data_IF_910666532973
#
_entry.id   IF_910666532973
#
_cell.length_a   1.000
_cell.length_b   1.000
_cell.length_c   1.000
_cell.angle_alpha   90.00
_cell.angle_beta   90.00
_cell.angle_gamma   90.00
#
_symmetry.space_group_name_H-M   'P 1'
#
loop_
_entity.id
_entity.type
_entity.pdbx_description
1 polymer ?
#
# COMPACT_ATOMS: atom_id res chain seq x y z
N UNK A 1 17.05 14.57 -4.09
CA UNK A 1 16.01 13.33 -5.08
C UNK A 1 16.04 12.91 -3.97
N UNK A 2 16.66 12.04 -3.03
CA UNK A 2 15.98 11.30 -2.16
C UNK A 2 15.47 11.48 -1.08
N UNK A 3 16.41 12.58 -0.55
CA UNK A 3 15.78 13.31 0.71
C UNK A 3 14.20 13.91 0.20
N UNK A 4 13.84 14.30 -0.64
CA UNK A 4 12.94 14.89 -1.55
C UNK A 4 11.72 14.08 -1.38
N UNK A 5 11.68 12.60 -1.23
CA UNK A 5 11.05 11.65 -1.52
C UNK A 5 10.54 11.28 -0.17
N UNK A 6 11.71 11.25 0.93
CA UNK A 6 11.45 11.27 2.29
C UNK A 6 10.71 12.70 2.88
N UNK A 7 11.10 13.50 2.37
CA UNK A 7 9.82 14.69 3.33
C UNK A 7 8.54 14.44 2.88
N UNK A 8 8.00 14.23 1.10
CA UNK A 8 7.33 14.05 0.44
C UNK A 8 6.29 12.75 1.44
N UNK A 9 6.95 11.70 1.95
CA UNK A 9 5.95 10.33 2.62
C UNK A 9 5.98 11.40 4.10
N UNK A 10 6.82 11.74 4.53
CA UNK A 10 6.52 12.21 5.65
C UNK A 10 5.52 13.22 5.94
N UNK A 11 5.57 14.41 5.21
CA UNK A 11 4.65 15.45 5.40
C UNK A 11 3.10 15.67 4.45
N UNK A 12 3.39 14.43 4.08
CA UNK A 12 2.14 14.52 2.66
C UNK A 12 1.51 13.27 2.89
N UNK A 13 1.85 12.58 1.84
CA UNK A 13 1.35 11.01 1.93
C UNK A 13 0.94 10.53 2.84
N UNK A 14 1.99 9.88 3.87
CA UNK A 14 1.47 9.64 4.75
C UNK A 14 -0.05 9.94 6.13
N UNK A 15 0.59 11.45 5.69
CA UNK A 15 -1.05 12.31 6.54
C UNK A 15 -2.02 11.88 5.63
N UNK A 16 -2.28 12.28 4.40
CA UNK A 16 -3.38 11.82 3.77
C UNK A 16 -4.22 10.42 3.60
N UNK A 17 -2.85 9.20 3.98
CA UNK A 17 -3.70 7.89 4.29
C UNK A 17 -3.97 7.60 5.45
N UNK A 18 -4.26 8.77 6.12
CA UNK A 18 -4.51 8.07 7.72
C UNK A 18 -5.97 7.72 7.46
N UNK A 19 -6.75 8.41 7.21
CA UNK A 19 -8.19 8.42 7.09
C UNK A 19 -8.53 7.01 6.54
N UNK A 20 -7.97 6.98 4.96
CA UNK A 20 -8.37 5.74 4.40
C UNK A 20 -8.04 4.52 5.06
N UNK A 21 -7.35 4.49 5.55
CA UNK A 21 -6.37 3.09 6.49
C UNK A 21 -7.37 3.09 7.54
N UNK A 22 -7.31 4.17 8.43
CA UNK A 22 -8.53 3.88 9.05
C UNK A 22 -9.83 3.23 8.76
N UNK A 23 -10.27 3.56 7.49
CA UNK A 23 -11.71 3.40 7.04
C UNK A 23 -11.85 1.80 6.99
N UNK A 24 -11.05 1.61 5.95
CA UNK A 24 -10.38 0.44 5.49
C UNK A 24 -10.19 -0.85 6.45
N UNK A 25 -9.71 -0.18 7.92
CA UNK A 25 -9.39 -1.16 9.13
C UNK A 25 -10.64 -1.30 9.91
N UNK A 26 -11.69 -0.26 9.95
CA UNK A 26 -12.81 -0.40 10.44
C UNK A 26 -13.75 -1.81 9.60
N UNK A 27 -13.97 -1.10 8.49
CA UNK A 27 -14.54 -2.40 7.21
C UNK A 27 -13.83 -3.46 7.57
N UNK A 28 -12.92 -3.94 7.43
CA UNK A 28 -12.35 -5.30 7.68
C UNK A 28 -12.91 -5.78 9.06
N UNK A 29 -12.88 -5.07 10.10
CA UNK A 29 -13.15 -5.75 11.73
C UNK A 29 -14.26 -5.94 11.87
N UNK A 30 -15.35 -5.10 10.66
CA UNK A 30 -16.99 -5.47 10.37
C UNK A 30 -17.59 -6.50 9.73
N UNK A 31 -16.17 -7.28 8.67
CA UNK A 31 -16.55 -7.90 7.43
C UNK A 31 -15.40 -9.40 7.34
N UNK A 32 -16.49 -10.44 8.14
CA UNK A 32 -15.70 -11.45 8.34
C UNK A 32 -15.35 -12.23 6.49
N UNK A 33 -15.74 -11.20 5.65
CA UNK A 33 -15.46 -11.68 4.25
C UNK A 33 -13.98 -11.22 3.88
N UNK A 34 -13.00 -12.12 3.14
CA UNK A 34 -11.75 -11.18 2.52
C UNK A 34 -12.08 -10.18 1.97
N UNK A 35 -11.16 -9.31 1.71
CA UNK A 35 -11.08 -8.12 0.95
C UNK A 35 -11.30 -7.89 -0.24
N UNK A 36 -12.06 -7.65 -0.93
CA UNK A 36 -12.45 -8.17 -2.32
C UNK A 36 -11.56 -6.94 -3.21
N UNK A 37 -10.34 -7.08 -3.44
CA UNK A 37 -9.45 -6.34 -4.34
C UNK A 37 -9.49 -6.55 -5.94
N UNK A 38 -9.91 -4.99 -6.77
CA UNK A 38 -9.43 -5.35 -8.04
C UNK A 38 -8.90 -6.40 -8.73
N UNK A 39 -8.55 -7.34 -9.43
CA UNK A 39 -7.91 -8.31 -9.69
C UNK A 39 -7.36 -7.88 -11.11
N UNK A 40 -8.34 -6.62 -11.87
CA UNK A 40 -7.72 -5.90 -13.27
C UNK A 40 -8.44 -4.90 -13.90
N UNK A 41 -8.13 -4.32 -14.57
CA UNK A 41 -9.15 -2.96 -15.15
C UNK A 41 -8.94 -2.14 -14.96
N UNK A 42 -9.49 -0.50 -14.98
CA UNK A 42 -9.61 0.65 -14.43
C UNK A 42 -10.22 1.00 -13.30
N UNK A 43 -9.73 1.42 -12.30
CA UNK A 43 -10.55 1.65 -10.71
C UNK A 43 -10.57 3.26 -11.13
N UNK A 44 -12.00 3.53 -11.17
CA UNK A 44 -12.72 4.49 -11.25
C UNK A 44 -13.07 5.63 -9.46
N UNK A 45 -11.98 6.32 -9.08
CA UNK A 45 -12.48 6.66 -8.30
C UNK A 45 -13.09 8.02 -7.96
N UNK A 46 -12.21 8.74 -8.78
CA UNK A 46 -13.43 10.44 -9.23
C UNK A 46 -14.62 9.81 -9.94
N UNK A 47 -15.24 10.87 -9.12
CA UNK A 47 -16.50 10.97 -9.91
C UNK A 47 -16.55 12.17 -10.90
N UNK A 48 -15.51 12.93 -10.85
CA UNK A 48 -15.12 14.25 -11.38
C UNK A 48 -15.54 14.29 -13.14
N UNK A 49 -15.88 15.70 -13.76
CA UNK A 49 -15.96 15.47 -15.06
C UNK A 49 -14.88 16.02 -15.74
N UNK A 50 -13.71 15.90 -15.49
CA UNK A 50 -12.25 16.77 -15.31
C UNK A 50 -11.75 15.42 -16.42
N UNK A 51 -11.11 15.72 -17.13
CA UNK A 51 -9.72 14.97 -18.06
C UNK A 51 -8.95 14.35 -17.04
N UNK A 52 -9.15 13.07 -17.36
CA UNK A 52 -8.18 12.04 -16.42
C UNK A 52 -7.08 10.93 -16.74
N UNK A 53 -6.10 11.35 -16.62
CA UNK A 53 -4.97 10.67 -16.73
C UNK A 53 -4.63 9.11 -16.14
N UNK A 54 -4.33 8.07 -16.89
CA UNK A 54 -4.44 6.94 -16.42
C UNK A 54 -2.66 6.50 -16.06
N UNK A 55 -3.01 5.92 -14.96
CA UNK A 55 -1.14 5.66 -14.26
C UNK A 55 -1.50 4.02 -13.95
N UNK A 56 -0.52 3.44 -14.75
CA UNK A 56 -0.51 1.66 -14.61
C UNK A 56 -0.02 1.34 -12.78
N UNK A 57 -0.47 0.48 -12.31
CA UNK A 57 -0.09 0.04 -10.63
C UNK A 57 0.26 -1.32 -11.37
N UNK A 58 1.68 -1.68 -10.85
CA UNK A 58 1.30 -3.44 -10.43
C UNK A 58 1.01 -3.71 -8.76
N UNK A 59 0.29 -4.46 -8.76
CA UNK A 59 -0.31 -4.50 -7.34
C UNK A 59 0.36 -5.86 -6.76
N UNK A 60 0.63 -6.28 -5.54
CA UNK A 60 1.23 -7.12 -4.88
C UNK A 60 0.17 -7.72 -3.84
N UNK A 61 0.21 -9.26 -4.16
CA UNK A 61 -1.16 -9.60 -3.20
C UNK A 61 -0.40 -11.20 -2.78
N UNK A 62 -0.88 -11.33 -1.46
CA UNK A 62 -0.64 -12.92 -1.17
C UNK A 62 -0.74 -14.10 -2.13
N UNK A 63 -1.72 -13.57 -3.01
CA UNK A 63 -2.61 -14.56 -3.97
C UNK A 63 -1.63 -14.38 -5.74
N UNK A 64 -1.37 -13.27 -5.91
CA UNK A 64 -1.12 -13.00 -7.32
C UNK A 64 -0.73 -11.40 -7.21
N UNK A 65 -0.26 -11.61 -8.38
CA UNK A 65 -0.13 -9.96 -9.37
C UNK A 65 -0.69 -9.39 -10.30
N UNK A 66 -1.53 -8.48 -9.90
CA UNK A 66 -2.55 -7.66 -10.74
C UNK A 66 -2.19 -6.23 -11.25
N UNK A 67 -2.46 -6.28 -12.38
CA UNK A 67 -2.29 -4.86 -13.42
C UNK A 67 -3.15 -4.34 -13.32
N UNK A 68 -3.17 -3.03 -12.67
CA UNK A 68 -4.54 -2.04 -12.28
C UNK A 68 -3.76 -0.86 -13.40
N UNK A 69 -5.14 0.05 -13.59
CA UNK A 69 -5.21 1.11 -13.98
C UNK A 69 -5.91 2.26 -13.42
N UNK A 70 -5.12 2.85 -12.88
CA UNK A 70 -5.85 4.51 -12.06
C UNK A 70 -6.41 5.15 -12.85
N UNK A 71 -7.42 5.96 -12.40
CA UNK A 71 -7.84 7.49 -13.24
C UNK A 71 -7.28 8.57 -11.97
N UNK A 72 -6.75 9.46 -12.18
CA UNK A 72 -5.96 10.56 -12.10
C UNK A 72 -6.61 11.73 -12.16
N UNK A 73 -6.77 12.54 -11.55
CA UNK A 73 -7.45 13.98 -12.01
C UNK A 73 -6.50 14.95 -11.36
N UNK A 74 -6.27 16.13 -11.54
CA UNK A 74 -5.68 17.04 -11.63
C UNK A 74 -6.17 17.96 -9.93
N UNK A 75 -7.26 17.44 -9.78
CA UNK A 75 -8.05 18.67 -8.15
C UNK A 75 -7.88 17.74 -7.40
N UNK A 76 -8.45 16.14 -6.93
CA UNK A 76 -7.98 15.83 -5.17
C UNK A 76 -7.64 14.46 -4.95
N UNK A 77 -7.95 13.35 -6.53
CA UNK A 77 -7.75 11.82 -6.10
C UNK A 77 -6.38 11.14 -6.68
N UNK A 78 -5.61 11.68 -5.90
CA UNK A 78 -4.20 11.55 -5.75
C UNK A 78 -3.79 9.62 -5.73
N UNK A 79 -2.75 9.59 -6.31
CA UNK A 79 -3.03 8.11 -6.83
C UNK A 79 -2.53 7.19 -5.69
N UNK A 80 -1.65 7.67 -4.09
CA UNK A 80 -2.07 7.21 -2.95
C UNK A 80 -2.92 7.04 -2.21
N UNK A 81 -4.21 7.96 -2.37
CA UNK A 81 -5.57 7.81 -1.80
C UNK A 81 -6.35 7.01 -2.38
N UNK A 82 -6.25 6.61 -3.95
CA UNK A 82 -6.79 5.85 -4.93
C UNK A 82 -6.24 4.33 -4.43
N UNK A 83 -4.78 3.84 -4.33
CA UNK A 83 -4.76 2.78 -3.74
C UNK A 83 -5.58 2.23 -2.27
N UNK A 84 -5.07 3.31 -1.65
CA UNK A 84 -5.37 2.87 -0.10
C UNK A 84 -7.11 2.76 -0.08
N UNK A 85 -8.01 3.23 -0.58
CA UNK A 85 -9.50 3.10 -0.81
C UNK A 85 -9.41 1.69 -1.68
N UNK A 86 -8.68 0.98 -2.46
CA UNK A 86 -9.00 -0.31 -2.68
C UNK A 86 -8.33 -1.45 -2.14
N UNK A 87 -7.57 -0.86 -1.08
CA UNK A 87 -6.90 -1.92 -0.34
C UNK A 87 -5.36 -2.01 -0.51
N UNK A 88 -4.81 -1.48 -1.23
CA UNK A 88 -2.74 -1.11 -1.53
C UNK A 88 -2.09 -0.10 -1.10
N UNK A 89 -1.17 -0.15 -0.13
CA UNK A 89 -0.17 1.04 -0.08
C UNK A 89 0.77 0.85 -1.10
N UNK A 90 1.05 2.44 -1.71
CA UNK A 90 2.13 2.46 -2.73
C UNK A 90 3.35 2.69 -2.06
N UNK A 91 4.16 2.06 -3.26
CA UNK A 91 5.51 1.83 -2.77
C UNK A 91 6.42 3.48 -3.22
N UNK A 92 5.42 4.21 -3.57
CA UNK A 92 6.30 5.46 -3.92
C UNK A 92 5.33 6.50 -4.01
N UNK A 93 5.18 7.85 -3.27
CA UNK A 93 5.03 8.70 -2.80
C UNK A 93 3.62 9.20 -3.49
N UNK A 94 4.34 9.67 -5.03
CA UNK A 94 3.65 10.42 -5.85
C UNK A 94 3.11 10.25 -7.03
N UNK A 95 4.34 9.20 -8.07
CA UNK A 95 3.58 8.08 -8.83
C UNK A 95 4.15 6.44 -9.20
N UNK A 96 2.97 5.97 -7.62
CA UNK A 96 3.36 4.50 -7.53
C UNK A 96 3.28 3.67 -9.00
N UNK A 97 4.41 3.00 -9.48
CA UNK A 97 4.29 2.36 -10.02
C UNK A 97 3.85 0.68 -9.51
N UNK A 98 4.14 1.00 -8.53
CA UNK A 98 4.02 -0.66 -7.78
C UNK A 98 3.24 -0.35 -6.35
N UNK A 99 2.81 -1.05 -5.66
CA UNK A 99 1.25 -1.07 -4.42
C UNK A 99 1.50 -2.09 -4.00
N UNK A 100 1.65 -2.43 -3.17
CA UNK A 100 1.50 -4.11 -2.06
C UNK A 100 -0.11 -3.62 -1.11
N UNK A 101 -0.34 -5.18 -1.20
CA UNK A 101 -1.94 -5.31 -0.55
C UNK A 101 -1.91 -5.48 1.38
N UNK A 102 -2.82 -4.61 1.97
CA UNK A 102 -2.74 -4.17 3.15
C UNK A 102 -2.61 -5.03 4.19
N UNK A 103 -3.42 -6.85 3.71
CA UNK A 103 -3.10 -7.70 4.35
C UNK A 103 -2.08 -8.23 4.15
N UNK A 104 -1.30 -7.96 2.71
CA UNK A 104 0.28 -8.54 2.93
C UNK A 104 1.00 -8.35 3.82
N UNK A 105 0.92 -6.58 4.35
CA UNK A 105 1.34 -5.90 5.14
C UNK A 105 1.01 -5.89 6.60
N UNK A 106 -0.12 -6.27 7.06
CA UNK A 106 -0.87 -7.11 7.67
C UNK A 106 -0.02 -8.19 8.87
N UNK A 107 -0.23 -9.21 7.44
CA UNK A 107 0.26 -10.48 7.91
C UNK A 107 1.83 -10.26 7.65
N UNK A 108 2.64 -9.50 7.32
CA UNK A 108 4.13 -9.30 7.68
C UNK A 108 4.64 -8.71 8.71
N UNK A 109 3.50 -7.61 8.97
CA UNK A 109 3.40 -7.02 10.36
C UNK A 109 3.67 -7.75 11.72
N UNK A 110 2.70 -8.54 11.37
CA UNK A 110 2.63 -9.93 12.64
C UNK A 110 4.03 -11.06 12.63
N UNK A 111 4.09 -11.38 11.30
CA UNK A 111 5.35 -12.11 10.85
C UNK A 111 6.30 -11.51 11.88
N UNK A 112 6.83 -9.96 11.22
CA UNK A 112 8.11 -9.64 11.94
C UNK A 112 8.08 -9.38 13.73
N UNK A 113 6.74 -9.67 14.26
CA UNK A 113 6.21 -9.48 15.44
C UNK A 113 6.38 -10.60 16.57
N UNK A 114 6.05 -11.76 15.88
CA UNK A 114 6.81 -13.13 16.13
C UNK A 114 7.46 -14.22 15.68
N UNK A 115 8.30 -13.79 14.27
CA UNK A 115 9.43 -14.12 14.00
C UNK A 115 10.43 -13.62 15.35
N UNK A 116 11.14 -15.06 15.92
CA UNK A 116 12.17 -14.35 16.53
C UNK A 116 13.28 -13.95 16.05
N UNK A 117 14.58 -13.38 16.54
CA UNK A 117 15.51 -12.44 15.75
C UNK A 117 16.54 -13.66 14.92
N UNK A 118 15.42 -14.55 13.89
CA UNK A 118 16.53 -15.45 13.22
C UNK A 118 17.22 -15.60 11.93
N UNK A 119 18.03 -14.14 12.15
CA UNK A 119 19.39 -14.29 11.11
C UNK A 119 19.89 -13.19 12.24
N UNK A 120 19.78 -11.85 13.17
CA UNK A 120 20.50 -11.56 14.17
C UNK A 120 20.99 -12.12 15.09
N UNK A 121 20.02 -13.76 16.21
CA UNK A 121 20.65 -13.90 16.58
C UNK A 121 21.03 -14.68 16.57
N UNK A 122 21.07 -15.48 15.92
CA UNK A 122 21.66 -16.96 14.94
C UNK A 122 22.45 -16.39 14.94
N UNK A 123 23.05 -15.45 13.95
CA UNK A 123 24.33 -15.00 13.22
C UNK A 123 25.05 -14.37 14.89
N UNK A 124 24.43 -13.18 15.53
CA UNK A 124 24.97 -13.19 16.88
C UNK A 124 25.34 -14.07 17.53
N UNK A 125 25.01 -15.39 17.79
CA UNK A 125 25.05 -16.63 18.72
C UNK A 125 26.42 -16.97 17.88
N UNK A 126 26.60 -17.24 16.59
CA UNK A 126 27.34 -18.09 16.04
C UNK A 126 28.77 -16.86 16.49
N UNK A 127 29.17 -15.79 16.25
CA UNK A 127 30.24 -14.74 16.10
C UNK A 127 30.17 -14.73 17.74
N UNK A 128 29.68 -14.86 18.45
CA UNK A 128 30.23 -14.81 20.15
C UNK A 128 30.14 -16.50 20.70
N UNK A 129 30.15 -17.38 20.18
CA UNK A 129 30.82 -18.99 20.62
C UNK A 129 31.60 -20.08 19.22
N UNK A 130 31.86 -18.90 17.98
CA UNK A 130 32.58 -19.57 17.35
C UNK A 130 33.49 -18.79 16.99
#
# INVERSE_FOLDING_TARGET
RKHVQAACWSQTVLLILIRPFMHWKREQASSHRSPSFPECGIVNVCSCMMHHRTLKVVCVSIKALYNIELSLCNHSCSAPEQLMEIGYFPCTPVYPMLAVSLDMLELVSILFVHSAPNERAWAATITKYL
#
